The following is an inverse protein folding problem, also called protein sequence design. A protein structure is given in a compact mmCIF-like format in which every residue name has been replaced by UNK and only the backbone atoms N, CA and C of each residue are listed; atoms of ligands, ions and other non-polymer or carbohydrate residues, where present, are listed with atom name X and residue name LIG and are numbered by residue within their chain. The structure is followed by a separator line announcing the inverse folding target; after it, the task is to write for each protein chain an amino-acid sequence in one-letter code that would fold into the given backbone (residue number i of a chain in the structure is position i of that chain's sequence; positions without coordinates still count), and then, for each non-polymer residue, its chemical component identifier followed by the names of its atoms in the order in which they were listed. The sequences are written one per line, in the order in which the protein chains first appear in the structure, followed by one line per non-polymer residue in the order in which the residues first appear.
data_IF_279025179292
#
_entry.id   IF_279025179292
#
_cell.length_a   1.000
_cell.length_b   1.000
_cell.length_c   1.000
_cell.angle_alpha   90.00
_cell.angle_beta   90.00
_cell.angle_gamma   90.00
#
_symmetry.space_group_name_H-M   'P 1'
#
loop_
_entity.id
_entity.type
_entity.pdbx_description
1 polymer ?
#
# COMPACT_ATOMS: atom_id res chain seq x y z
N UNK A 1 8.70 6.52 13.93
CA UNK A 1 7.25 5.32 13.34
C UNK A 1 6.42 7.14 13.33
N UNK A 2 5.37 6.80 12.27
CA UNK A 2 4.61 8.43 12.01
C UNK A 2 3.17 7.00 11.89
N UNK A 3 2.63 6.96 13.54
CA UNK A 3 1.44 6.18 13.86
C UNK A 3 0.36 6.84 13.01
N UNK A 4 -0.23 6.33 12.17
CA UNK A 4 -2.10 6.91 11.97
C UNK A 4 -2.76 6.77 12.80
N UNK A 5 -3.58 7.88 12.63
CA UNK A 5 -4.89 7.91 14.03
C UNK A 5 -6.00 7.41 13.20
N UNK A 6 -6.03 7.20 11.74
CA UNK A 6 -7.18 6.51 11.29
C UNK A 6 -7.11 4.96 11.48
N UNK A 7 -8.19 4.21 10.78
CA UNK A 7 -8.54 3.13 11.00
C UNK A 7 -7.72 2.84 9.95
N UNK A 8 -6.91 0.89 10.07
CA UNK A 8 -6.67 -0.24 9.13
C UNK A 8 -7.97 -0.40 8.56
N UNK A 9 -7.70 -0.38 6.98
CA UNK A 9 -8.52 -0.85 6.30
C UNK A 9 -8.17 -2.09 5.22
N UNK A 10 -7.42 -2.20 5.27
CA UNK A 10 -6.47 -2.90 4.34
C UNK A 10 -5.27 -3.60 4.75
N UNK A 11 -5.28 -5.10 4.15
CA UNK A 11 -3.86 -5.76 4.75
C UNK A 11 -3.77 -6.94 3.96
N UNK A 12 -2.48 -6.56 3.43
CA UNK A 12 -1.55 -7.40 2.21
C UNK A 12 -0.38 -8.65 2.96
N UNK A 13 -0.27 -9.65 2.86
CA UNK A 13 0.90 -10.35 3.02
C UNK A 13 1.81 -11.18 2.03
N UNK A 14 3.02 -10.70 2.24
CA UNK A 14 4.14 -11.71 1.35
C UNK A 14 4.95 -12.33 1.66
N UNK A 15 4.93 -13.72 1.72
CA UNK A 15 6.12 -14.77 2.72
C UNK A 15 7.01 -15.33 1.72
N UNK A 16 8.12 -14.97 2.71
CA UNK A 16 9.29 -15.42 1.90
C UNK A 16 10.11 -16.10 2.35
N UNK A 17 11.35 -16.73 2.54
CA UNK A 17 12.11 -17.48 3.08
C UNK A 17 13.10 -16.34 4.33
N UNK A 18 13.37 -14.99 4.06
CA UNK A 18 13.10 -13.93 5.25
C UNK A 18 11.95 -13.58 6.13
N UNK A 19 11.18 -14.16 6.02
CA UNK A 19 9.49 -14.13 6.85
C UNK A 19 8.47 -13.22 5.84
N UNK A 20 7.98 -13.30 6.74
CA UNK A 20 6.39 -12.24 5.91
C UNK A 20 6.27 -10.73 5.92
N UNK A 21 6.80 -10.15 5.15
CA UNK A 21 6.06 -8.76 4.75
C UNK A 21 5.09 -8.75 5.04
N UNK A 22 4.41 -7.36 5.83
CA UNK A 22 3.35 -6.85 6.13
C UNK A 22 3.18 -5.75 5.27
N UNK A 23 2.20 -5.54 4.56
CA UNK A 23 1.69 -4.23 3.97
C UNK A 23 0.15 -3.49 4.12
N UNK A 24 -0.03 -2.61 4.96
CA UNK A 24 -1.11 -2.17 5.79
C UNK A 24 -1.73 -0.88 4.50
N UNK A 25 -2.92 -0.89 4.68
CA UNK A 25 -3.74 0.69 3.90
C UNK A 25 -4.50 0.78 4.98
N UNK A 26 -4.45 2.21 5.00
CA UNK A 26 -5.19 2.63 5.42
C UNK A 26 -6.23 3.80 5.47
N UNK A 27 -6.99 4.44 5.92
CA UNK A 27 -8.23 5.32 5.69
C UNK A 27 -8.66 6.54 5.39
N UNK A 28 -7.00 6.78 5.72
CA UNK A 28 -6.20 8.38 5.35
C UNK A 28 -5.66 8.23 4.52
N UNK A 29 -5.66 6.52 3.27
CA UNK A 29 -4.72 6.76 1.98
C UNK A 29 -3.10 6.66 2.43
N UNK A 30 -2.41 6.52 4.03
CA UNK A 30 -1.19 5.48 4.16
C UNK A 30 -1.04 4.43 3.82
N UNK A 31 -0.11 3.86 3.01
CA UNK A 31 0.48 2.66 2.77
C UNK A 31 1.64 3.06 3.98
N UNK A 32 1.60 1.45 4.33
CA UNK A 32 2.92 0.93 5.29
C UNK A 32 3.46 -0.24 5.16
N UNK A 33 4.88 -0.56 5.69
CA UNK A 33 5.29 -1.81 5.26
C UNK A 33 6.07 -2.22 6.25
N UNK A 34 6.03 -3.78 7.08
CA UNK A 34 6.58 -4.34 7.95
C UNK A 34 6.92 -5.66 8.01
N UNK A 35 8.27 -6.38 8.19
CA UNK A 35 8.99 -7.23 7.96
C UNK A 35 8.48 -7.75 9.18
N UNK A 36 7.60 -9.25 9.25
CA UNK A 36 7.44 -9.71 10.58
C UNK A 36 7.98 -11.29 10.30
N UNK A 37 8.78 -11.99 11.72
CA UNK A 37 8.99 -13.10 11.92
C UNK A 37 8.40 -13.86 12.58
N UNK A 38 8.54 -14.90 13.52
CA UNK A 38 8.26 -15.50 15.05
C UNK A 38 8.55 -14.30 16.15
N UNK A 39 9.03 -13.24 15.76
CA UNK A 39 9.28 -12.09 16.75
C UNK A 39 8.73 -11.34 16.19
N UNK A 40 9.39 -9.90 16.94
CA UNK A 40 8.31 -8.33 16.79
C UNK A 40 8.80 -7.88 15.50
N UNK A 41 7.50 -7.46 14.73
CA UNK A 41 7.10 -6.51 13.99
C UNK A 41 8.73 -5.98 13.84
N UNK A 42 9.00 -5.61 12.67
CA UNK A 42 10.68 -4.23 12.27
C UNK A 42 9.52 -3.61 10.88
N UNK A 43 9.33 -2.50 11.32
CA UNK A 43 8.53 -1.49 10.42
C UNK A 43 9.61 -0.97 9.51
N UNK A 44 9.63 -0.94 8.59
CA UNK A 44 10.32 -0.80 6.94
C UNK A 44 9.98 0.95 6.46
N UNK A 45 8.87 1.19 6.28
CA UNK A 45 8.73 2.73 5.66
C UNK A 45 6.74 2.69 5.73
N UNK A 46 6.50 4.52 5.67
CA UNK A 46 5.07 4.61 5.25
C UNK A 46 5.12 5.60 4.36
N UNK A 47 4.32 5.44 3.20
CA UNK A 47 3.96 6.54 2.38
C UNK A 47 2.38 7.04 2.31
N UNK A 48 2.39 8.03 1.64
CA UNK A 48 0.76 8.79 1.67
C UNK A 48 0.98 9.26 0.36
N UNK A 49 0.23 8.15 -0.47
CA UNK A 49 0.24 8.76 -1.91
C UNK A 49 -1.68 8.82 -2.44
N UNK A 50 -2.59 8.13 -1.73
CA UNK A 50 -4.35 8.01 -1.84
C UNK A 50 -4.30 9.02 -0.79
N UNK A 51 -5.58 9.24 -1.39
CA UNK A 51 -6.12 10.86 -0.51
C UNK A 51 -7.17 10.12 0.14
N UNK A 52 -7.90 9.07 -0.05
CA UNK A 52 -8.97 8.06 0.83
C UNK A 52 -8.39 6.62 1.40
N UNK A 53 -9.60 5.90 1.73
CA UNK A 53 -9.54 4.78 2.44
C UNK A 53 -8.44 3.85 1.12
N UNK A 54 -7.78 2.95 1.43
CA UNK A 54 -6.79 1.89 0.76
C UNK A 54 -7.83 0.97 1.21
N UNK A 55 -8.53 0.14 -0.09
CA UNK A 55 -9.70 -0.59 0.04
C UNK A 55 -8.85 -2.09 -0.77
N UNK A 56 -7.85 -1.92 -0.72
CA UNK A 56 -6.94 -3.61 -1.23
C UNK A 56 -5.32 -3.41 -1.77
N UNK A 57 -5.21 -4.47 -1.74
CA UNK A 57 -3.35 -4.58 -2.55
C UNK A 57 -3.37 -5.98 -3.18
N UNK A 58 -2.55 -6.09 -4.67
CA UNK A 58 -2.24 -7.12 -5.00
C UNK A 58 -0.74 -6.97 -4.90
N UNK A 59 0.05 -8.22 -5.00
CA UNK A 59 1.48 -8.08 -4.60
C UNK A 59 2.01 -9.48 -5.36
N UNK A 60 3.18 -9.37 -6.03
CA UNK A 60 3.70 -10.00 -6.96
C UNK A 60 5.86 -10.12 -6.62
N UNK A 61 6.36 -10.86 -6.70
CA UNK A 61 7.35 -10.87 -6.99
C UNK A 61 8.02 -11.16 -8.55
N UNK A 62 9.18 -10.17 -8.66
CA UNK A 62 10.22 -10.34 -9.49
C UNK A 62 11.10 -10.58 -9.43
N UNK A 63 12.22 -10.63 -10.15
CA UNK A 63 14.03 -11.12 -9.73
C UNK A 63 14.37 -9.97 -8.58
N UNK A 64 13.89 -9.02 -9.02
CA UNK A 64 14.51 -7.77 -8.79
C UNK A 64 13.55 -6.98 -7.40
N UNK A 65 12.92 -7.68 -6.92
CA UNK A 65 12.18 -7.44 -5.68
C UNK A 65 10.94 -7.76 -5.83
N UNK A 66 9.92 -7.51 -4.94
CA UNK A 66 8.66 -7.67 -4.37
C UNK A 66 7.83 -6.39 -4.82
N UNK A 67 6.87 -6.42 -5.55
CA UNK A 67 6.08 -5.24 -6.01
C UNK A 67 4.41 -5.55 -5.88
N UNK A 68 3.89 -4.52 -5.58
CA UNK A 68 2.85 -4.45 -5.00
C UNK A 68 1.68 -3.03 -5.63
N UNK A 69 0.21 -3.63 -6.12
CA UNK A 69 -0.78 -2.68 -6.25
C UNK A 69 -1.41 -2.29 -5.20
N UNK A 70 -1.86 -1.03 -4.63
CA UNK A 70 -2.79 -0.71 -3.76
C UNK A 70 -3.90 0.30 -4.67
N UNK A 71 -4.95 -0.02 -4.25
CA UNK A 71 -6.49 0.65 -4.62
C UNK A 71 -6.57 1.58 -3.73
N UNK A 72 -7.63 2.85 -3.82
CA UNK A 72 -8.40 3.40 -3.07
C UNK A 72 -9.47 3.95 -3.50
N UNK A 73 -10.34 4.03 -2.79
CA UNK A 73 -11.62 4.97 -2.77
C UNK A 73 -11.77 6.92 -3.75
N UNK A 74 -10.33 6.87 -3.86
CA UNK A 74 -10.19 8.24 -4.41
C UNK A 74 -10.40 7.71 -5.75
N UNK A 75 -10.29 6.71 -6.46
CA UNK A 75 -10.05 6.01 -7.88
C UNK A 75 -8.86 6.24 -8.25
N UNK A 76 -8.34 5.66 -7.67
CA UNK A 76 -6.73 5.76 -7.85
C UNK A 76 -5.90 4.29 -7.58
N UNK A 77 -4.95 3.67 -8.47
CA UNK A 77 -4.24 2.38 -8.02
C UNK A 77 -2.58 3.32 -7.94
N UNK A 78 -2.01 3.05 -7.25
CA UNK A 78 -0.38 3.18 -7.09
C UNK A 78 0.09 1.77 -7.03
N UNK A 79 1.79 1.68 -7.52
CA UNK A 79 2.27 0.84 -8.04
C UNK A 79 3.55 1.24 -7.17
N UNK A 80 3.88 0.11 -6.46
CA UNK A 80 5.35 0.44 -5.39
C UNK A 80 6.30 -0.94 -5.85
N UNK A 81 7.25 -0.73 -5.49
CA UNK A 81 8.25 -1.51 -5.72
C UNK A 81 9.07 -1.49 -3.69
N UNK A 82 9.22 -2.56 -3.14
CA UNK A 82 9.48 -2.75 -2.40
C UNK A 82 11.21 -4.03 -2.26
N UNK A 83 11.96 -2.78 -1.77
CA UNK A 83 13.19 -3.47 -2.08
C UNK A 83 13.63 -4.33 -0.59
N UNK A 84 13.90 -5.29 -0.72
CA UNK A 84 14.08 -6.20 0.41
C UNK A 84 15.67 -6.31 0.87
N UNK A 85 16.40 -5.50 0.00
CA UNK A 85 17.90 -5.33 0.37
C UNK A 85 18.38 -4.43 1.24
N UNK A 86 17.37 -3.28 1.14
CA UNK A 86 17.40 -1.60 1.90
C UNK A 86 15.97 -1.66 2.49
N UNK A 87 15.53 -2.88 2.24
CA UNK A 87 14.41 -2.60 2.92
C UNK A 87 13.51 -0.92 3.09
N UNK A 88 12.92 -0.60 1.95
CA UNK A 88 12.74 0.77 1.26
C UNK A 88 11.30 0.61 0.45
N UNK A 89 10.55 1.43 0.57
CA UNK A 89 9.49 1.23 -0.11
C UNK A 89 9.70 2.68 -1.15
N UNK A 90 9.43 2.16 -2.25
CA UNK A 90 9.47 3.22 -3.24
C UNK A 90 7.94 3.55 -4.38
N UNK A 91 7.66 4.41 -4.32
CA UNK A 91 6.65 4.89 -5.31
C UNK A 91 6.84 4.67 -7.11
N UNK A 92 6.45 3.87 -7.52
CA UNK A 92 6.85 3.63 -8.74
C UNK A 92 5.79 5.03 -9.61
N UNK A 93 4.66 4.11 -9.79
CA UNK A 93 3.66 4.87 -10.42
C UNK A 93 2.28 5.10 -10.21
N UNK A 94 1.42 6.06 -10.52
CA UNK A 94 0.03 6.26 -10.01
C UNK A 94 -0.62 5.86 -11.25
N UNK A 95 -2.02 5.23 -11.28
CA UNK A 95 -2.88 5.18 -12.07
C UNK A 95 -4.07 5.82 -11.88
N UNK A 96 -5.20 6.79 -12.50
CA UNK A 96 -6.14 6.78 -11.92
C UNK A 96 -6.98 5.79 -12.92
N UNK A 97 -8.02 5.83 -12.30
CA UNK A 97 -9.44 4.73 -12.62
C UNK A 97 -10.10 5.41 -13.23
N UNK A 98 -10.27 4.90 -14.73
CA UNK A 98 -11.57 5.62 -15.17
C UNK A 98 -12.97 5.28 -14.58
N UNK A 99 -12.85 5.09 -13.72
CA UNK A 99 -14.18 4.68 -12.76
C UNK A 99 -14.83 6.46 -11.98
N UNK A 100 -15.71 6.73 -12.10
CA UNK A 100 -16.83 7.36 -11.32
C UNK A 100 -16.20 7.73 -9.18
N UNK A 101 -15.50 8.54 -9.24
CA UNK A 101 -15.68 8.47 -7.67
C UNK A 101 -17.13 8.86 -7.53
N UNK A 102 -17.96 7.76 -6.61
CA UNK A 102 -18.99 7.81 -5.99
C UNK A 102 -19.22 9.26 -5.20
N UNK A 103 -18.24 9.47 -4.65
CA UNK A 103 -17.73 11.31 -3.93
C UNK A 103 -17.78 11.94 -4.66
N UNK A 104 -17.19 11.56 -6.22
CA UNK A 104 -16.93 13.02 -7.01
C UNK A 104 -18.00 13.33 -7.80
N UNK A 105 -19.81 12.82 -7.76
CA UNK A 105 -20.73 13.68 -8.49
C UNK A 105 -21.84 14.21 -7.76
N UNK A 106 -21.17 15.81 -7.82
CA UNK A 106 -21.77 16.69 -8.65
C UNK A 106 -20.57 17.12 -9.66
N UNK A 107 -21.17 16.77 -10.87
CA UNK A 107 -20.29 17.76 -12.00
C UNK A 107 -21.53 17.26 -12.88
N UNK A 108 -22.33 17.52 -12.89
CA UNK A 108 -23.76 17.78 -14.17
C UNK A 108 -23.05 18.61 -14.87
N UNK A 109 -22.87 17.97 -15.95
CA UNK A 109 -23.09 18.14 -17.11
C UNK A 109 -24.74 18.97 -17.77
#
# INVERSE_FOLDING_TARGET
EVIDKCGLSALGVFTTTEGNYLIFGSESGLVSVGLAHTGPMIWMSSFIYHCSTVTGFSIFSCRTGIYFLSISLDCRMALWHLSTTNRNLEFIKGFTLDVCDPCGVYRLM
#
